data_IF_036131905581
#
_entry.id   IF_036131905581
#
_cell.length_a   1.000
_cell.length_b   1.000
_cell.length_c   1.000
_cell.angle_alpha   90.00
_cell.angle_beta   90.00
_cell.angle_gamma   90.00
#
_symmetry.space_group_name_H-M   'P 1'
#
loop_
_entity.id
_entity.type
_entity.pdbx_description
1 polymer ?
#
# COMPACT_ATOMS: atom_id res chain seq x y z
N UNK A 1 2.21 33.70 4.44
CA UNK A 1 2.56 32.76 3.79
C UNK A 1 2.52 31.46 4.19
N UNK A 2 1.82 30.75 4.32
CA UNK A 2 1.48 29.49 4.88
C UNK A 2 2.06 28.24 4.29
N UNK A 3 3.66 27.61 4.69
CA UNK A 3 4.18 26.65 3.90
C UNK A 3 3.02 25.42 4.66
N UNK A 4 2.16 24.96 3.78
CA UNK A 4 1.73 23.51 4.22
C UNK A 4 3.91 22.97 3.84
N UNK A 5 3.88 22.21 5.21
CA UNK A 5 4.67 21.23 5.32
C UNK A 5 4.14 20.22 4.70
N UNK A 6 4.65 20.24 3.49
CA UNK A 6 3.96 18.81 2.47
C UNK A 6 4.79 17.26 3.11
N UNK A 7 3.63 16.88 4.09
CA UNK A 7 3.57 15.77 4.24
C UNK A 7 4.16 14.50 3.44
N UNK A 8 5.45 14.38 3.34
CA UNK A 8 6.12 13.22 2.30
C UNK A 8 5.06 12.03 2.48
N UNK A 9 4.78 11.91 1.65
CA UNK A 9 3.75 10.62 1.21
C UNK A 9 4.68 9.40 1.37
N UNK A 10 4.20 8.74 2.52
CA UNK A 10 4.54 7.31 2.68
C UNK A 10 4.23 6.47 1.75
N UNK A 11 4.71 6.10 0.75
CA UNK A 11 4.03 4.71 0.26
C UNK A 11 4.51 3.47 1.49
N UNK A 12 3.06 2.90 1.36
CA UNK A 12 3.47 1.49 1.61
C UNK A 12 3.81 -0.09 1.55
N UNK A 13 4.63 0.00 2.11
CA UNK A 13 5.24 -1.88 2.31
C UNK A 13 4.32 -3.25 2.24
N UNK A 14 4.49 -3.77 1.53
CA UNK A 14 3.48 -4.80 1.48
C UNK A 14 3.10 -5.37 2.77
N UNK A 15 4.02 -5.28 4.11
CA UNK A 15 3.79 -5.86 5.89
C UNK A 15 2.37 -4.58 6.16
N UNK A 16 2.59 -3.72 5.62
CA UNK A 16 1.73 -2.48 6.36
C UNK A 16 0.41 -2.87 5.68
N UNK A 17 0.14 -3.05 4.19
CA UNK A 17 -1.06 -3.07 4.14
C UNK A 17 -1.88 -4.61 4.26
N UNK A 18 -0.97 -5.74 4.57
CA UNK A 18 -1.08 -7.23 5.59
C UNK A 18 -1.70 -6.99 6.71
N UNK A 19 -0.89 -6.07 7.42
CA UNK A 19 -1.45 -5.19 8.92
C UNK A 19 -2.80 -4.87 8.63
N UNK A 20 -2.75 -3.83 8.10
CA UNK A 20 -4.02 -3.15 7.78
C UNK A 20 -5.30 -3.52 7.96
N UNK A 21 -4.85 -5.02 6.32
CA UNK A 21 -6.46 -5.69 5.95
C UNK A 21 -6.59 -6.84 6.83
N UNK A 22 -5.44 -7.14 7.52
CA UNK A 22 -5.93 -8.47 8.47
C UNK A 22 -5.63 -9.27 7.63
N UNK A 23 -4.78 -9.34 6.81
CA UNK A 23 -4.87 -10.62 5.96
C UNK A 23 -3.98 -11.42 5.69
N UNK A 24 -3.40 -13.14 5.28
CA UNK A 24 -2.27 -13.31 5.42
C UNK A 24 -1.37 -12.97 4.18
N UNK A 25 0.25 -13.34 4.04
CA UNK A 25 0.90 -13.13 3.34
C UNK A 25 0.54 -13.61 1.77
N UNK A 26 -0.27 -15.15 2.01
CA UNK A 26 -0.78 -15.92 1.13
C UNK A 26 -1.75 -14.90 0.20
N UNK A 27 -2.86 -14.75 0.73
CA UNK A 27 -4.53 -14.22 0.56
C UNK A 27 -4.14 -12.81 -0.09
N UNK A 28 -2.75 -12.17 0.24
CA UNK A 28 -2.29 -10.78 -0.49
C UNK A 28 -1.98 -11.55 -1.65
N UNK A 29 -0.99 -12.03 -1.73
CA UNK A 29 -0.68 -12.53 -3.38
C UNK A 29 -1.56 -12.63 -3.96
N UNK A 30 -2.64 -13.78 -3.29
CA UNK A 30 -4.07 -13.96 -4.32
C UNK A 30 -4.94 -12.37 -4.64
N UNK A 31 -5.08 -11.84 -3.84
CA UNK A 31 -5.90 -10.33 -3.97
C UNK A 31 -5.03 -10.04 -4.84
N UNK A 32 -3.67 -9.81 -4.90
CA UNK A 32 -2.79 -9.10 -6.10
C UNK A 32 -2.94 -9.42 -7.34
N UNK A 33 -3.02 -10.70 -7.71
CA UNK A 33 -2.94 -11.43 -8.33
C UNK A 33 -4.45 -11.27 -9.20
N UNK A 34 -5.68 -11.44 -8.46
CA UNK A 34 -6.88 -11.27 -8.41
C UNK A 34 -7.03 -9.75 -9.34
N UNK A 35 -6.26 -8.86 -8.95
CA UNK A 35 -6.10 -7.14 -9.08
C UNK A 35 -7.25 -6.52 -8.13
N UNK A 36 -7.80 -7.22 -7.06
CA UNK A 36 -8.16 -6.62 -5.78
C UNK A 36 -7.58 -6.00 -4.80
N UNK A 37 -5.89 -6.06 -5.54
CA UNK A 37 -4.71 -5.24 -4.43
C UNK A 37 -4.32 -4.75 -5.61
N UNK A 38 -4.55 -3.10 -5.86
CA UNK A 38 -3.52 -2.18 -6.96
C UNK A 38 -1.99 -2.74 -6.95
N UNK A 39 -1.84 -2.77 -8.53
CA UNK A 39 -0.46 -2.83 -8.29
C UNK A 39 0.80 -1.91 -7.94
N UNK A 40 1.44 -2.22 -7.56
CA UNK A 40 2.48 -1.60 -6.75
C UNK A 40 3.08 -0.13 -7.79
N UNK A 41 2.72 0.79 -7.30
CA UNK A 41 3.27 2.27 -7.87
C UNK A 41 4.58 2.43 -8.08
N UNK A 42 6.02 1.84 -7.65
CA UNK A 42 7.37 1.46 -7.39
C UNK A 42 7.75 0.68 -6.85
N UNK A 43 8.65 0.36 -8.07
CA UNK A 43 9.44 -1.20 -7.52
C UNK A 43 10.94 -0.25 -7.61
N UNK A 44 11.12 -0.59 -5.90
CA UNK A 44 12.74 0.16 -5.69
C UNK A 44 13.55 -0.78 -5.53
N UNK A 45 13.45 -2.54 -6.03
CA UNK A 45 14.36 -3.06 -6.58
C UNK A 45 13.70 -4.60 -7.31
N UNK A 46 14.57 -5.16 -7.85
CA UNK A 46 14.39 -7.08 -8.02
C UNK A 46 13.30 -7.78 -7.02
N UNK A 47 13.93 -7.62 -5.90
CA UNK A 47 12.98 -8.15 -4.28
C UNK A 47 11.77 -7.57 -4.61
N UNK A 48 10.71 -8.28 -4.83
CA UNK A 48 9.57 -8.14 -4.78
C UNK A 48 9.06 -7.48 -2.82
N UNK A 49 10.49 -7.20 -2.21
CA UNK A 49 9.76 -6.81 -1.12
C UNK A 49 10.44 -4.65 -0.91
N UNK A 50 10.60 -4.59 -1.68
CA UNK A 50 10.81 -3.29 -2.68
C UNK A 50 9.27 -2.77 -3.25
N UNK A 51 8.61 -3.32 -3.33
CA UNK A 51 7.50 -2.83 -4.05
C UNK A 51 6.82 -1.79 -3.15
N UNK A 52 6.49 -0.75 -3.21
CA UNK A 52 5.54 0.33 -2.58
C UNK A 52 4.15 0.71 -3.34
N UNK A 53 3.20 0.65 -2.31
CA UNK A 53 2.03 1.39 -2.50
C UNK A 53 1.28 2.51 -2.34
N UNK A 54 0.71 3.43 -3.23
CA UNK A 54 0.13 4.47 -2.52
C UNK A 54 -0.99 4.10 -1.52
N UNK A 55 -1.08 4.83 -0.36
CA UNK A 55 -1.97 4.67 0.86
C UNK A 55 -3.34 4.71 0.19
N UNK A 56 -3.75 6.07 -0.50
CA UNK A 56 -5.02 6.22 -1.12
C UNK A 56 -5.72 5.44 -1.88
N UNK A 57 -4.81 4.68 -2.93
CA UNK A 57 -5.58 3.25 -3.48
C UNK A 57 -6.16 2.39 -2.79
N UNK A 58 -5.08 2.31 -1.89
CA UNK A 58 -5.31 0.85 -0.72
C UNK A 58 -6.89 1.46 -0.08
N UNK A 59 -6.89 2.69 0.48
CA UNK A 59 -8.31 3.25 0.94
C UNK A 59 -9.28 3.02 0.08
N UNK A 60 -9.19 3.15 -1.18
CA UNK A 60 -10.02 3.30 -2.02
C UNK A 60 -10.84 1.94 -2.44
N UNK A 61 -9.93 1.00 -2.34
CA UNK A 61 -10.50 -0.33 -2.70
C UNK A 61 -11.23 -1.17 -1.45
N UNK A 62 -10.52 -0.74 -0.84
CA UNK A 62 -11.16 -1.78 0.06
C UNK A 62 -11.96 -0.75 1.37
N UNK A 63 -12.00 0.53 1.25
CA UNK A 63 -13.26 1.37 2.14
C UNK A 63 -12.57 1.16 3.57
N UNK A 64 -11.32 1.24 3.57
CA UNK A 64 -10.45 1.32 4.68
C UNK A 64 -9.40 2.89 5.47
N UNK A 65 -9.83 3.20 6.56
CA UNK A 65 -9.02 4.39 6.99
C UNK A 65 -7.62 3.70 7.81
N UNK A 66 -6.67 3.80 6.87
CA UNK A 66 -5.13 3.94 7.47
C UNK A 66 -5.00 4.95 8.57
N UNK A 67 -4.45 4.06 9.36
CA UNK A 67 -4.29 4.86 10.79
C UNK A 67 -3.22 5.14 10.82
N UNK A 68 -2.96 7.02 10.80
CA UNK A 68 -2.06 7.70 10.44
C UNK A 68 -0.91 7.49 11.28
#
# INVERSE_FOLDING_TARGET
MNKASGSQLQLLKKSQIIRTLNISSREFERKLADGLIPMPIVWISDNPKGRRWHPDHIRQTFGIELAK
#
